data_IF_889696433623
#
_entry.id   IF_889696433623
#
_cell.length_a   1.000
_cell.length_b   1.000
_cell.length_c   1.000
_cell.angle_alpha   90.00
_cell.angle_beta   90.00
_cell.angle_gamma   90.00
#
_symmetry.space_group_name_H-M   'P 1'
#
loop_
_entity.id
_entity.type
_entity.pdbx_description
1 polymer ?
#
# COMPACT_ATOMS: atom_id res chain seq x y z
N UNK A 1 49.69 -30.95 -55.05
CA UNK A 1 48.95 -32.18 -55.20
C UNK A 1 47.19 -31.46 -54.84
N UNK A 2 46.72 -31.88 -55.85
CA UNK A 2 45.47 -31.01 -56.37
C UNK A 2 44.11 -31.52 -55.61
N UNK A 3 42.85 -30.37 -55.58
CA UNK A 3 41.83 -30.86 -56.08
C UNK A 3 40.73 -30.67 -54.89
N UNK A 4 39.67 -29.79 -54.54
CA UNK A 4 38.61 -30.02 -53.67
C UNK A 4 37.33 -31.07 -54.53
N UNK A 5 36.14 -30.66 -54.55
CA UNK A 5 34.88 -30.05 -53.87
C UNK A 5 34.40 -30.86 -52.69
N UNK A 6 33.36 -30.91 -51.92
CA UNK A 6 31.97 -30.44 -52.04
C UNK A 6 31.03 -30.28 -51.64
N UNK A 7 29.56 -29.59 -51.56
CA UNK A 7 28.33 -28.73 -51.00
C UNK A 7 27.43 -29.64 -50.85
N UNK A 8 26.92 -29.93 -50.00
CA UNK A 8 25.19 -29.92 -49.55
C UNK A 8 24.89 -30.74 -48.04
N UNK A 9 23.84 -30.14 -47.18
CA UNK A 9 22.69 -29.58 -47.81
C UNK A 9 21.85 -29.25 -45.92
N UNK A 10 21.23 -28.59 -46.05
CA UNK A 10 20.79 -28.36 -44.98
C UNK A 10 19.68 -29.17 -43.83
N UNK A 11 19.24 -28.34 -42.81
CA UNK A 11 17.85 -28.42 -42.25
C UNK A 11 17.55 -26.80 -41.18
N UNK A 12 16.75 -26.42 -41.79
CA UNK A 12 15.92 -25.50 -41.03
C UNK A 12 14.51 -26.03 -39.95
N UNK A 13 15.10 -25.94 -38.62
CA UNK A 13 13.97 -26.28 -37.22
C UNK A 13 14.12 -24.92 -36.49
N UNK A 14 13.19 -24.19 -36.15
CA UNK A 14 11.90 -23.59 -36.31
C UNK A 14 11.42 -23.68 -34.75
N UNK A 15 11.04 -22.29 -34.58
CA UNK A 15 10.54 -22.27 -33.03
C UNK A 15 11.38 -22.33 -31.96
N UNK A 16 11.61 -21.80 -30.93
CA UNK A 16 10.46 -20.79 -30.23
C UNK A 16 11.11 -19.72 -29.23
N UNK A 17 10.61 -18.56 -30.43
CA UNK A 17 10.62 -17.00 -29.44
C UNK A 17 9.51 -17.18 -28.13
N UNK A 18 9.51 -17.63 -27.30
CA UNK A 18 8.91 -17.57 -26.12
C UNK A 18 9.19 -16.45 -25.46
N UNK A 19 8.49 -15.45 -26.26
CA UNK A 19 8.18 -14.28 -24.93
C UNK A 19 7.64 -14.81 -24.09
N UNK A 20 8.11 -15.21 -22.52
CA UNK A 20 7.67 -15.47 -21.19
C UNK A 20 6.89 -13.96 -21.05
N UNK A 21 5.25 -14.21 -21.06
CA UNK A 21 4.42 -13.07 -20.46
C UNK A 21 4.75 -13.21 -18.91
N UNK A 22 5.53 -12.27 -18.82
CA UNK A 22 5.61 -11.73 -17.09
C UNK A 22 4.27 -11.54 -16.62
N UNK A 23 4.25 -12.84 -15.35
CA UNK A 23 2.85 -12.55 -15.12
C UNK A 23 2.82 -11.26 -14.25
N UNK A 24 1.69 -10.48 -14.19
CA UNK A 24 1.09 -9.17 -13.56
C UNK A 24 1.74 -9.36 -12.23
N UNK A 25 2.10 -8.50 -11.49
CA UNK A 25 3.04 -8.72 -10.04
C UNK A 25 2.88 -7.29 -9.77
N UNK A 26 2.53 -6.96 -8.28
CA UNK A 26 1.77 -5.89 -7.45
C UNK A 26 3.27 -5.79 -6.66
N UNK A 27 3.68 -4.74 -6.42
CA UNK A 27 4.52 -4.51 -5.48
C UNK A 27 4.15 -3.37 -4.55
N UNK A 28 5.05 -3.31 -3.53
CA UNK A 28 3.99 -2.28 -2.47
C UNK A 28 4.45 -0.99 -3.00
N UNK A 29 3.81 -0.21 -2.73
CA UNK A 29 4.06 1.82 -3.35
C UNK A 29 5.33 2.52 -2.19
N UNK A 30 4.84 2.00 -0.57
CA UNK A 30 5.38 2.95 0.18
C UNK A 30 5.38 2.21 1.83
N UNK A 31 6.16 2.24 2.08
CA UNK A 31 6.26 1.90 3.87
C UNK A 31 5.76 2.62 4.74
N UNK A 32 4.71 3.36 5.23
CA UNK A 32 4.13 4.49 5.92
C UNK A 32 4.55 4.25 7.61
N UNK A 33 5.39 4.63 8.27
CA UNK A 33 6.30 4.59 9.92
C UNK A 33 5.58 5.89 10.66
N UNK A 34 4.83 5.18 11.41
CA UNK A 34 4.42 7.15 12.43
C UNK A 34 3.63 6.22 13.35
N UNK A 35 2.43 5.19 13.39
CA UNK A 35 2.07 4.76 14.34
C UNK A 35 3.06 4.06 15.29
N UNK A 36 3.53 3.80 16.60
CA UNK A 36 4.33 3.44 17.86
C UNK A 36 3.79 1.91 17.93
N UNK A 37 2.52 2.02 17.64
CA UNK A 37 2.08 0.35 17.78
C UNK A 37 1.23 -0.36 17.00
N UNK A 38 0.21 -1.13 17.37
CA UNK A 38 -0.81 -2.16 15.88
C UNK A 38 -1.62 -1.03 15.45
N UNK A 39 -1.51 -1.01 14.34
CA UNK A 39 -2.32 -0.34 12.97
C UNK A 39 -3.79 -0.96 13.30
N UNK A 40 -5.12 -0.22 13.84
CA UNK A 40 -6.17 -1.24 13.63
C UNK A 40 -7.26 -0.66 12.66
N UNK A 41 -7.62 0.08 12.11
CA UNK A 41 -7.81 0.56 11.00
C UNK A 41 -7.03 1.60 9.67
N UNK A 42 -7.15 1.60 8.64
CA UNK A 42 -6.93 2.53 8.05
C UNK A 42 -7.96 3.15 6.77
N UNK A 43 -8.11 4.69 6.41
CA UNK A 43 -9.12 4.82 5.51
C UNK A 43 -8.94 5.74 4.30
N UNK A 44 -8.63 5.31 3.18
CA UNK A 44 -8.60 6.35 2.27
C UNK A 44 -9.82 7.83 1.86
N UNK A 45 -9.09 9.17 1.83
CA UNK A 45 -9.48 10.01 1.39
C UNK A 45 -10.25 9.80 -0.14
N UNK A 46 -12.05 9.88 0.03
CA UNK A 46 -13.06 9.43 -0.96
C UNK A 46 -12.93 10.36 -1.95
N UNK A 47 -12.37 11.48 -2.25
CA UNK A 47 -11.79 12.61 -3.18
C UNK A 47 -10.37 12.38 -3.51
N UNK A 48 -9.58 11.51 -3.12
CA UNK A 48 -8.29 11.51 -3.60
C UNK A 48 -7.15 9.87 -3.25
N UNK A 49 -7.04 9.55 -4.09
CA UNK A 49 -6.01 7.96 -3.86
C UNK A 49 -4.89 8.54 -3.11
N UNK A 50 -4.48 9.04 -2.91
CA UNK A 50 -2.83 9.96 -2.40
C UNK A 50 -3.00 10.28 -1.31
N UNK A 51 -3.91 10.67 -0.61
CA UNK A 51 -4.72 10.82 0.87
C UNK A 51 -5.49 9.70 1.62
N UNK A 52 -4.97 9.86 3.00
CA UNK A 52 -5.76 8.24 3.60
C UNK A 52 -5.00 8.87 5.51
N UNK A 53 -6.07 8.68 6.12
CA UNK A 53 -6.31 8.52 7.44
C UNK A 53 -6.03 6.83 7.90
N UNK A 54 -5.23 7.08 9.35
CA UNK A 54 -4.59 5.54 9.94
C UNK A 54 -5.08 6.01 11.42
N UNK A 55 -5.58 4.72 12.48
CA UNK A 55 -5.82 4.75 13.88
C UNK A 55 -5.47 3.44 14.55
N UNK A 56 -4.87 3.57 15.87
CA UNK A 56 -4.26 2.35 16.15
C UNK A 56 -3.96 2.40 17.87
N UNK A 57 -3.61 1.51 18.41
CA UNK A 57 -3.49 1.63 19.71
C UNK A 57 -2.32 2.22 20.51
N UNK A 58 -1.75 2.90 19.75
CA UNK A 58 -1.08 4.32 20.06
C UNK A 58 -1.63 5.49 20.58
N UNK A 59 -3.03 5.55 20.19
CA UNK A 59 -4.35 5.99 20.51
C UNK A 59 -3.99 7.31 19.56
N UNK A 60 -3.58 7.42 18.68
CA UNK A 60 -3.10 8.15 17.61
C UNK A 60 -3.83 8.35 16.39
N UNK A 61 -4.63 9.04 15.52
CA UNK A 61 -5.30 9.44 14.18
C UNK A 61 -3.87 10.12 13.35
N UNK A 62 -3.30 9.52 12.72
CA UNK A 62 -2.46 10.45 11.10
C UNK A 62 -3.23 10.33 9.67
N UNK A 63 -2.72 11.46 9.38
CA UNK A 63 -3.31 11.65 8.11
C UNK A 63 -1.95 11.27 7.18
N UNK A 64 -2.03 11.10 6.08
CA UNK A 64 -0.70 10.87 4.93
C UNK A 64 -1.07 11.40 3.92
N UNK A 65 0.06 11.46 2.93
CA UNK A 65 -0.17 11.87 1.80
C UNK A 65 1.01 11.33 1.07
N UNK A 66 0.85 10.21 0.10
CA UNK A 66 1.55 9.65 -1.21
C UNK A 66 2.46 10.98 -1.64
N UNK A 67 2.01 12.06 -1.94
CA UNK A 67 3.08 12.93 -2.71
C UNK A 67 4.04 13.10 -1.91
N UNK A 68 3.78 13.16 -0.55
CA UNK A 68 4.93 14.32 0.89
C UNK A 68 5.54 13.12 0.96
N UNK A 69 5.35 12.03 0.92
CA UNK A 69 5.84 11.11 1.32
C UNK A 69 5.83 9.97 2.23
N UNK A 70 6.41 9.30 2.62
CA UNK A 70 6.13 8.25 3.78
C UNK A 70 6.20 8.43 5.40
N UNK A 71 6.64 9.69 5.83
CA UNK A 71 6.04 10.62 6.76
C UNK A 71 4.48 11.16 7.30
N UNK A 72 4.29 11.03 8.23
CA UNK A 72 2.73 11.45 8.77
C UNK A 72 2.65 12.93 8.16
N UNK A 73 1.84 13.45 7.58
CA UNK A 73 1.46 14.99 7.42
C UNK A 73 0.80 15.72 8.90
N UNK A 74 -0.14 15.37 9.62
CA UNK A 74 -0.82 15.66 10.62
C UNK A 74 -0.56 14.07 11.21
N UNK A 75 -0.05 14.46 12.44
CA UNK A 75 -0.60 13.08 13.62
C UNK A 75 -1.15 13.41 15.36
N UNK A 76 -2.16 12.94 15.23
CA UNK A 76 -2.89 13.88 16.24
C UNK A 76 -2.71 12.49 17.22
N UNK A 77 -1.87 12.74 18.50
CA UNK A 77 -1.79 12.37 19.45
C UNK A 77 -2.91 12.66 20.38
N UNK A 78 -3.05 11.30 21.21
CA UNK A 78 -4.04 11.31 22.42
C UNK A 78 -5.56 11.36 21.62
N UNK A 79 -5.97 10.67 20.34
CA UNK A 79 -7.39 10.90 19.40
C UNK A 79 -8.34 10.36 20.36
N UNK A 80 -7.90 9.83 21.38
CA UNK A 80 -8.83 9.37 22.92
C UNK A 80 -7.63 8.76 23.94
N UNK A 81 -8.63 8.05 24.76
CA UNK A 81 -8.02 7.86 26.08
C UNK A 81 -7.60 6.48 26.12
N UNK A 82 -7.51 6.09 24.72
CA UNK A 82 -7.51 4.35 24.56
C UNK A 82 -7.26 3.83 23.46
N UNK A 83 -7.32 2.99 23.21
CA UNK A 83 -7.00 1.75 21.94
C UNK A 83 -7.93 2.44 20.67
N UNK A 84 -7.41 3.01 19.27
CA UNK A 84 -8.85 3.99 18.12
C UNK A 84 -8.67 2.66 17.32
N UNK A 85 -9.98 1.86 17.35
CA UNK A 85 -10.42 0.62 16.37
C UNK A 85 -10.85 0.74 14.96
N UNK A 86 -11.33 1.77 15.06
CA UNK A 86 -12.33 2.15 13.54
C UNK A 86 -12.20 3.70 13.05
N UNK A 87 -11.85 4.12 12.24
CA UNK A 87 -11.86 5.20 11.49
C UNK A 87 -12.48 5.65 10.00
N UNK A 88 -13.21 6.22 9.97
CA UNK A 88 -14.04 6.42 8.66
C UNK A 88 -13.98 7.96 8.41
N UNK A 89 -14.06 7.86 6.91
CA UNK A 89 -13.59 9.19 6.08
C UNK A 89 -15.19 9.85 5.82
N UNK A 90 -15.68 11.17 5.60
CA UNK A 90 -16.76 11.27 5.48
C UNK A 90 -16.95 11.54 3.90
N UNK A 91 -17.91 10.90 2.83
CA UNK A 91 -17.70 11.01 1.46
C UNK A 91 -18.49 12.54 0.90
N UNK A 92 -18.96 13.15 1.85
CA UNK A 92 -20.20 14.44 1.66
C UNK A 92 -19.53 15.37 1.83
N UNK A 93 -18.82 15.68 3.21
CA UNK A 93 -17.90 15.97 3.39
C UNK A 93 -16.67 15.86 3.80
N UNK A 94 -15.44 16.03 3.55
CA UNK A 94 -14.30 15.60 3.19
C UNK A 94 -13.09 16.15 4.50
N UNK A 95 -14.08 17.01 5.38
CA UNK A 95 -13.43 17.49 6.31
C UNK A 95 -13.87 16.66 7.86
N UNK A 96 -14.87 16.00 7.59
CA UNK A 96 -15.24 15.69 8.79
C UNK A 96 -14.92 13.40 8.63
N UNK A 97 -13.72 13.50 9.77
CA UNK A 97 -13.16 12.00 10.11
C UNK A 97 -14.46 11.63 11.08
N UNK A 98 -14.52 10.15 11.28
CA UNK A 98 -15.42 9.67 12.62
C UNK A 98 -14.11 8.76 12.76
N UNK A 99 -14.22 8.45 14.35
CA UNK A 99 -13.40 7.66 14.90
C UNK A 99 -13.84 6.57 16.14
N UNK A 100 -14.07 5.68 16.73
CA UNK A 100 -14.28 4.45 17.19
C UNK A 100 -13.55 4.06 18.21
N UNK A 101 -13.74 4.13 19.68
CA UNK A 101 -13.04 3.77 20.40
C UNK A 101 -13.49 2.82 21.93
N UNK A 102 -13.03 1.80 22.45
CA UNK A 102 -13.86 1.53 23.80
C UNK A 102 -13.37 1.76 24.53
N UNK A 103 -14.28 2.38 25.85
CA UNK A 103 -13.58 2.65 26.77
C UNK A 103 -13.30 1.56 27.89
N UNK A 104 -12.78 1.08 28.70
CA UNK A 104 -12.55 0.00 29.06
C UNK A 104 -13.58 0.47 30.24
N UNK A 105 -14.52 -0.94 31.18
CA UNK A 105 -15.35 -0.53 31.83
C UNK A 105 -14.98 -0.30 33.23
N UNK A 106 -14.98 1.21 34.05
CA UNK A 106 -14.50 1.08 35.01
C UNK A 106 -15.40 0.77 36.16
N UNK A 107 -14.51 -0.53 36.73
CA UNK A 107 -15.01 -1.45 37.89
C UNK A 107 -15.29 -0.54 38.89
N UNK A 108 -16.55 -0.34 39.21
CA UNK A 108 -16.96 0.54 40.60
C UNK A 108 -17.27 -0.18 41.82
#
# INVERSE_FOLDING_TARGET
TEVGPDVKQGSNVGGSGEKTAESPSVGPRGIYRGHKDTVEDVQFCPSSAQEFCSVGDDSCLILWDARVGTTPVVKVEKAHDGDVHCVDWNTHDINLILTGYMPFPSVL
#
